data_IF_236002453727
#
_entry.id   IF_236002453727
#
_cell.length_a   1.000
_cell.length_b   1.000
_cell.length_c   1.000
_cell.angle_alpha   90.00
_cell.angle_beta   90.00
_cell.angle_gamma   90.00
#
_symmetry.space_group_name_H-M   'P 1'
#
loop_
_entity.id
_entity.type
_entity.pdbx_description
1 polymer ?
#
# COMPACT_ATOMS: atom_id res chain seq x y z
N UNK A 1 4.46 -34.44 -21.70
CA UNK A 1 5.12 -34.32 -20.25
C UNK A 1 5.65 -32.74 -19.79
N UNK A 2 6.83 -32.85 -21.07
CA UNK A 2 7.21 -30.74 -21.15
C UNK A 2 6.34 -29.60 -20.54
N UNK A 3 4.93 -29.83 -21.14
CA UNK A 3 4.19 -28.56 -20.81
C UNK A 3 3.44 -28.54 -19.50
N UNK A 4 3.32 -30.05 -18.89
CA UNK A 4 2.21 -30.16 -17.75
C UNK A 4 3.39 -29.43 -17.20
N UNK A 5 4.71 -29.90 -17.11
CA UNK A 5 6.01 -29.90 -15.91
C UNK A 5 6.10 -28.16 -16.03
N UNK A 6 6.09 -27.17 -17.33
CA UNK A 6 6.09 -25.86 -17.36
C UNK A 6 4.72 -25.28 -17.00
N UNK A 7 3.58 -26.00 -16.81
CA UNK A 7 2.61 -25.57 -16.03
C UNK A 7 2.51 -25.84 -14.28
N UNK A 8 3.36 -26.42 -13.80
CA UNK A 8 2.96 -26.60 -12.43
C UNK A 8 4.21 -25.41 -11.80
N UNK A 9 5.15 -25.53 -12.76
CA UNK A 9 6.49 -24.15 -12.34
C UNK A 9 5.72 -22.50 -12.04
N UNK A 10 4.52 -22.51 -13.08
CA UNK A 10 3.80 -21.57 -13.11
C UNK A 10 3.04 -21.28 -11.92
N UNK A 11 2.10 -21.98 -11.89
CA UNK A 11 1.10 -22.29 -10.89
C UNK A 11 2.28 -22.33 -9.22
N UNK A 12 3.34 -22.45 -9.50
CA UNK A 12 3.88 -22.59 -7.91
C UNK A 12 4.25 -20.76 -7.80
N UNK A 13 5.44 -20.64 -9.02
CA UNK A 13 5.93 -19.08 -8.88
C UNK A 13 4.34 -18.06 -8.88
N UNK A 14 3.13 -17.89 -9.04
CA UNK A 14 1.94 -17.81 -8.58
C UNK A 14 1.92 -17.19 -7.41
N UNK A 15 1.63 -18.48 -6.85
CA UNK A 15 1.62 -18.60 -5.22
C UNK A 15 2.36 -17.50 -4.50
N UNK A 16 3.90 -17.78 -4.67
CA UNK A 16 4.59 -18.08 -3.77
C UNK A 16 5.43 -16.42 -4.22
N UNK A 17 4.68 -15.72 -5.31
CA UNK A 17 5.18 -14.62 -5.03
C UNK A 17 3.94 -13.62 -4.70
N UNK A 18 2.79 -14.46 -5.05
CA UNK A 18 1.50 -13.69 -4.26
C UNK A 18 1.79 -13.70 -2.70
N UNK A 19 2.20 -14.31 -2.06
CA UNK A 19 2.51 -14.92 -0.55
C UNK A 19 3.42 -13.92 -0.50
N UNK A 20 4.31 -13.47 -1.04
CA UNK A 20 5.16 -12.85 -0.61
C UNK A 20 4.81 -11.21 -0.88
N UNK A 21 4.17 -10.86 -1.83
CA UNK A 21 3.05 -9.85 -1.91
C UNK A 21 2.19 -9.74 -0.44
N UNK A 22 1.71 -10.56 -0.40
CA UNK A 22 0.32 -10.16 0.97
C UNK A 22 1.82 -10.13 2.15
N UNK A 23 2.94 -11.10 2.00
CA UNK A 23 3.43 -10.19 3.61
C UNK A 23 4.09 -8.73 3.00
N UNK A 24 4.47 -8.02 1.89
CA UNK A 24 4.66 -6.67 1.72
C UNK A 24 3.45 -6.28 2.28
N UNK A 25 2.25 -6.48 2.02
CA UNK A 25 1.30 -5.19 2.26
C UNK A 25 0.57 -5.90 3.64
N UNK A 26 0.23 -6.97 4.06
CA UNK A 26 -0.01 -6.97 5.09
C UNK A 26 0.35 -7.10 6.10
N UNK A 27 1.82 -7.58 6.38
CA UNK A 27 2.68 -7.73 7.48
C UNK A 27 3.57 -6.14 7.70
N UNK A 28 4.28 -5.69 6.24
CA UNK A 28 5.00 -4.59 6.49
C UNK A 28 4.21 -3.32 6.49
N UNK A 29 2.78 -3.73 5.95
CA UNK A 29 1.84 -2.18 5.24
C UNK A 29 1.74 -2.43 7.40
N UNK A 30 1.07 -3.19 7.96
CA UNK A 30 0.21 -2.80 8.74
C UNK A 30 1.66 -2.48 10.10
N UNK A 31 2.59 -3.25 10.40
CA UNK A 31 3.67 -2.85 11.21
C UNK A 31 4.03 -1.29 10.77
N UNK A 32 4.34 -0.99 9.59
CA UNK A 32 4.86 0.61 9.22
C UNK A 32 3.59 1.37 9.85
N UNK A 33 2.72 1.04 9.29
CA UNK A 33 1.47 2.34 10.02
C UNK A 33 1.39 2.26 11.58
N UNK A 34 1.40 0.92 11.85
CA UNK A 34 1.77 0.95 13.78
C UNK A 34 2.30 1.66 14.67
N UNK A 35 3.98 1.74 13.57
CA UNK A 35 4.74 2.05 14.30
C UNK A 35 5.20 3.76 13.55
N UNK A 36 4.48 4.14 13.02
CA UNK A 36 4.17 5.75 12.64
C UNK A 36 5.46 6.29 11.32
N UNK A 37 6.17 4.68 10.86
CA UNK A 37 6.84 5.31 9.81
C UNK A 37 6.77 6.23 9.06
N UNK A 38 7.89 7.23 8.42
CA UNK A 38 7.75 8.18 7.79
C UNK A 38 8.15 7.81 5.98
N UNK A 39 6.87 7.98 5.16
CA UNK A 39 7.30 7.71 3.76
C UNK A 39 6.85 5.95 3.97
N UNK A 40 6.09 5.13 4.75
CA UNK A 40 5.56 4.18 4.80
C UNK A 40 4.95 3.75 3.46
N UNK A 41 3.96 4.32 3.22
CA UNK A 41 2.95 4.20 1.86
C UNK A 41 4.05 4.00 0.42
N UNK A 42 4.97 4.90 0.41
CA UNK A 42 6.24 4.62 -1.03
C UNK A 42 6.81 3.31 -0.51
N UNK A 43 6.92 3.23 0.69
CA UNK A 43 8.13 1.84 0.43
C UNK A 43 6.71 0.27 0.48
N UNK A 44 5.54 0.58 0.73
CA UNK A 44 4.82 -0.68 0.29
C UNK A 44 4.60 -0.63 -1.13
N UNK A 45 4.03 0.45 -1.77
CA UNK A 45 3.98 0.68 -3.03
C UNK A 45 5.05 0.41 -4.39
N UNK A 46 6.37 0.57 -3.52
CA UNK A 46 7.25 0.44 -4.52
C UNK A 46 7.49 -1.38 -4.23
N UNK A 47 6.92 -2.19 -2.80
CA UNK A 47 7.34 -3.56 -2.94
C UNK A 47 6.35 -4.43 -3.45
N UNK A 48 4.83 -3.52 -3.80
CA UNK A 48 3.62 -4.31 -4.01
C UNK A 48 4.04 -3.94 -5.88
N UNK A 49 4.42 -2.99 -6.21
CA UNK A 49 5.37 -2.64 -7.65
C UNK A 49 6.23 -4.04 -7.91
N UNK A 50 6.88 -4.13 -7.18
CA UNK A 50 8.11 -5.36 -7.28
C UNK A 50 7.57 -7.15 -7.66
N UNK A 51 6.71 -6.93 -6.98
CA UNK A 51 5.73 -8.28 -6.83
C UNK A 51 4.73 -8.17 -7.94
N UNK A 52 4.44 -7.04 -8.81
CA UNK A 52 3.83 -7.16 -9.87
C UNK A 52 4.83 -7.43 -11.02
N UNK A 53 5.22 -6.80 -11.25
CA UNK A 53 6.85 -6.87 -11.50
C UNK A 53 6.94 -8.52 -11.79
N UNK A 54 7.46 -9.28 -11.07
CA UNK A 54 7.69 -10.50 -11.05
C UNK A 54 7.05 -11.38 -11.02
N UNK A 55 5.02 -11.05 -11.07
CA UNK A 55 4.10 -11.96 -11.83
C UNK A 55 4.07 -11.82 -12.82
N UNK A 56 4.31 -10.63 -13.32
CA UNK A 56 4.49 -10.49 -15.54
C UNK A 56 5.53 -11.09 -15.95
N UNK A 57 6.36 -10.94 -15.31
CA UNK A 57 7.96 -11.82 -15.83
C UNK A 57 7.76 -13.96 -15.77
N UNK A 58 7.27 -14.19 -14.69
CA UNK A 58 7.20 -15.33 -14.56
C UNK A 58 6.12 -15.97 -14.78
N UNK A 59 4.51 -15.71 -14.94
CA UNK A 59 3.25 -16.04 -14.88
C UNK A 59 2.47 -16.17 -16.19
N UNK A 60 2.88 -16.56 -16.95
CA UNK A 60 2.49 -15.78 -18.44
C UNK A 60 0.83 -16.33 -18.02
N UNK A 61 -0.28 -15.57 -17.44
CA UNK A 61 -1.60 -15.67 -17.87
C UNK A 61 -2.08 -14.39 -17.67
N UNK A 62 -2.60 -13.70 -18.48
CA UNK A 62 -2.92 -12.26 -18.99
C UNK A 62 -4.07 -11.84 -17.54
N UNK A 63 -4.22 -12.84 -16.49
CA UNK A 63 -5.57 -12.21 -15.90
C UNK A 63 -4.34 -12.56 -13.87
N UNK A 64 -3.37 -13.35 -14.15
CA UNK A 64 -2.50 -13.03 -12.89
C UNK A 64 -2.26 -12.12 -12.24
N UNK A 65 -2.07 -10.82 -12.88
CA UNK A 65 -1.79 -9.82 -11.69
C UNK A 65 -3.47 -9.04 -10.73
N UNK A 66 -4.13 -9.60 -11.26
CA UNK A 66 -5.88 -9.38 -11.27
C UNK A 66 -6.20 -10.26 -9.79
N UNK A 67 -5.84 -11.82 -10.32
CA UNK A 67 -6.43 -12.47 -9.25
C UNK A 67 -5.65 -12.49 -8.30
N UNK A 68 -4.09 -12.11 -7.94
CA UNK A 68 -2.92 -11.80 -7.10
C UNK A 68 -3.78 -10.90 -6.23
N UNK A 69 -4.04 -9.73 -6.87
CA UNK A 69 -4.64 -8.46 -6.48
C UNK A 69 -5.63 -8.55 -5.08
N UNK A 70 -6.78 -9.28 -6.20
CA UNK A 70 -7.74 -9.94 -4.75
C UNK A 70 -7.33 -10.83 -4.42
N UNK A 71 -6.38 -12.17 -4.19
CA UNK A 71 -5.96 -12.57 -2.72
C UNK A 71 -5.38 -11.72 -2.31
N UNK A 72 -4.63 -10.43 -2.43
CA UNK A 72 -3.65 -9.98 -1.63
C UNK A 72 -4.83 -9.11 -0.70
N UNK A 73 -5.90 -8.64 -1.46
CA UNK A 73 -6.78 -7.42 -0.73
C UNK A 73 -7.70 -8.77 0.27
N UNK A 74 -8.33 -9.65 -0.29
CA UNK A 74 -8.48 -10.58 0.87
C UNK A 74 -7.09 -10.88 2.12
N UNK A 75 -6.51 -11.28 1.65
CA UNK A 75 -5.34 -11.37 3.15
C UNK A 75 -4.96 -10.02 3.98
N UNK A 76 -5.12 -8.79 3.11
CA UNK A 76 -5.32 -7.79 4.07
C UNK A 76 -6.08 -7.47 4.55
N UNK A 77 -7.87 -7.92 4.11
CA UNK A 77 -8.52 -7.85 5.10
C UNK A 77 -8.69 -8.80 6.33
N UNK A 78 -8.31 -10.20 6.12
CA UNK A 78 -8.16 -11.01 7.13
C UNK A 78 -6.97 -10.59 8.24
N UNK A 79 -5.76 -10.00 8.06
CA UNK A 79 -4.58 -9.67 8.48
C UNK A 79 -4.63 -8.76 9.51
N UNK A 80 -5.42 -7.50 8.39
CA UNK A 80 -4.82 -6.13 9.12
C UNK A 80 -6.61 -5.47 8.66
N UNK A 81 -7.57 -6.06 9.25
CA UNK A 81 -8.87 -5.51 9.04
C UNK A 81 -9.48 -4.12 9.64
N UNK A 82 -8.19 -3.70 10.16
CA UNK A 82 -8.21 -2.16 10.55
C UNK A 82 -7.62 -0.81 9.89
N UNK A 83 -6.92 -1.59 8.73
CA UNK A 83 -6.59 -0.89 7.41
C UNK A 83 -7.47 0.12 6.65
N UNK A 84 -6.91 1.31 6.47
CA UNK A 84 -7.89 2.72 6.06
C UNK A 84 -8.55 2.06 4.76
N UNK A 85 -9.68 2.53 4.26
CA UNK A 85 -10.13 2.01 3.15
C UNK A 85 -9.29 2.32 1.73
N UNK A 86 -8.88 3.77 2.02
CA UNK A 86 -7.83 4.17 0.86
C UNK A 86 -6.91 3.09 0.55
N UNK A 87 -6.43 2.38 1.88
CA UNK A 87 -5.33 1.45 1.30
C UNK A 87 -5.29 0.19 0.63
N UNK A 88 -7.01 -0.09 0.05
CA UNK A 88 -7.73 -1.24 -0.06
C UNK A 88 -7.80 -0.97 -2.08
N UNK A 89 -8.00 0.85 -1.99
CA UNK A 89 -8.28 1.35 -3.34
C UNK A 89 -6.67 1.11 -3.66
N UNK A 90 -5.81 1.70 -3.41
CA UNK A 90 -4.41 1.63 -3.82
C UNK A 90 -3.70 0.45 -4.17
N UNK A 91 -3.94 -0.81 -3.55
CA UNK A 91 -3.67 -2.05 -4.01
C UNK A 91 -4.28 -2.48 -5.15
N UNK A 92 -5.65 -2.43 -5.41
CA UNK A 92 -6.53 -2.38 -6.23
C UNK A 92 -6.13 -1.58 -7.69
N UNK A 93 -5.58 -0.46 -7.62
CA UNK A 93 -5.37 0.67 -8.47
C UNK A 93 -4.04 0.09 -9.09
N UNK A 94 -3.03 -0.80 -8.11
CA UNK A 94 -1.43 -1.03 -8.75
C UNK A 94 -2.02 -2.17 -8.96
N UNK A 95 -2.71 -2.96 -8.65
CA UNK A 95 -3.14 -4.06 -9.55
C UNK A 95 -4.09 -4.09 -11.14
N UNK A 96 -4.88 -3.00 -10.84
CA UNK A 96 -5.69 -2.85 -12.19
C UNK A 96 -4.59 -2.11 -13.21
N UNK A 97 -3.59 -1.31 -13.02
CA UNK A 97 -2.84 -0.45 -13.58
C UNK A 97 -1.69 -1.59 -14.08
N UNK A 98 -1.42 -1.86 -13.37
CA UNK A 98 -0.62 -3.81 -13.29
C UNK A 98 -0.65 -4.64 -14.55
N UNK A 99 -1.80 -4.74 -14.20
CA UNK A 99 -2.45 -5.98 -15.54
C UNK A 99 -2.74 -5.19 -16.73
N UNK A 100 -3.03 -3.69 -16.83
CA UNK A 100 -3.27 -2.87 -18.30
C UNK A 100 -2.11 -3.03 -18.80
N UNK A 101 -1.00 -2.18 -18.12
CA UNK A 101 0.62 -2.29 -18.74
C UNK A 101 1.25 -3.62 -18.82
N UNK A 102 0.52 -4.44 -18.26
CA UNK A 102 1.81 -5.64 -18.47
C UNK A 102 0.91 -6.59 -19.47
N UNK A 103 -0.68 -6.06 -19.86
CA UNK A 103 -1.15 -7.00 -21.22
C UNK A 103 -0.29 -7.56 -22.52
N UNK A 104 0.41 -6.33 -22.71
CA UNK A 104 1.34 -6.06 -23.95
C UNK A 104 2.98 -6.07 -23.63
N UNK A 105 3.80 -6.94 -23.49
CA UNK A 105 4.77 -7.51 -22.86
C UNK A 105 6.30 -7.18 -23.58
N UNK A 106 5.96 -6.38 -24.55
CA UNK A 106 6.70 -5.76 -25.69
C UNK A 106 7.74 -5.04 -24.74
N UNK A 107 6.66 -3.89 -24.15
CA UNK A 107 7.57 -2.60 -23.28
C UNK A 107 7.85 -2.71 -22.10
N UNK A 108 8.13 -4.31 -21.29
CA UNK A 108 8.60 -4.76 -19.91
C UNK A 108 8.85 -3.48 -18.90
N UNK A 109 10.10 -3.20 -19.22
CA UNK A 109 10.99 -2.12 -18.90
C UNK A 109 9.95 -0.67 -18.73
N UNK A 110 9.68 -0.01 -19.52
CA UNK A 110 8.53 0.84 -19.95
C UNK A 110 7.39 0.75 -18.72
N UNK A 111 6.77 -0.07 -19.26
CA UNK A 111 5.56 -0.95 -18.29
C UNK A 111 5.87 -1.00 -16.64
N UNK A 112 7.05 -1.06 -16.39
CA UNK A 112 7.76 -1.03 -14.44
C UNK A 112 7.75 -0.24 -14.68
N UNK A 113 8.04 0.80 -14.76
CA UNK A 113 8.60 2.45 -14.63
C UNK A 113 7.10 3.10 -14.86
N UNK A 114 6.51 2.99 -15.89
CA UNK A 114 5.02 3.59 -15.93
C UNK A 114 4.10 2.86 -14.51
N UNK A 115 4.13 1.72 -14.05
CA UNK A 115 3.50 1.56 -12.81
C UNK A 115 4.39 1.88 -11.86
N UNK A 116 5.45 2.12 -11.67
CA UNK A 116 5.85 2.32 -10.11
C UNK A 116 5.41 4.18 -10.55
N UNK A 117 5.60 4.81 -10.90
CA UNK A 117 5.47 6.37 -11.43
C UNK A 117 3.86 6.40 -11.03
N UNK A 118 2.89 5.36 -11.53
CA UNK A 118 1.41 5.62 -11.26
C UNK A 118 0.44 5.25 -9.92
N UNK A 119 1.62 4.21 -9.40
CA UNK A 119 1.40 3.98 -8.19
C UNK A 119 2.09 4.76 -6.99
N UNK A 120 3.29 5.61 -6.91
CA UNK A 120 3.54 6.34 -5.94
C UNK A 120 2.92 7.84 -6.02
N UNK A 121 2.65 7.81 -7.30
CA UNK A 121 1.85 9.11 -7.81
C UNK A 121 0.30 9.33 -7.21
N UNK A 122 -0.04 8.52 -7.37
CA UNK A 122 -1.54 7.60 -6.43
C UNK A 122 -1.50 7.74 -5.23
N UNK A 123 -0.43 7.52 -4.50
CA UNK A 123 -0.17 7.50 -2.82
C UNK A 123 0.20 9.18 -2.86
N UNK A 124 0.52 10.12 -3.52
CA UNK A 124 0.95 11.03 -2.88
C UNK A 124 -0.27 11.99 -3.01
N UNK A 125 -0.79 11.92 -4.35
CA UNK A 125 -2.44 12.43 -4.69
C UNK A 125 -3.29 12.41 -3.39
N UNK A 126 -3.34 10.93 -2.99
CA UNK A 126 -4.10 10.48 -2.19
C UNK A 126 -3.88 11.31 -0.79
N UNK A 127 -2.60 11.54 -0.49
CA UNK A 127 -2.50 12.33 0.85
C UNK A 127 -2.92 13.97 0.53
N UNK A 128 -2.43 14.44 -0.56
CA UNK A 128 -3.22 16.20 -0.74
C UNK A 128 -4.41 16.02 -0.92
N UNK A 129 -5.75 15.06 -1.52
CA UNK A 129 -6.89 15.65 -1.26
C UNK A 129 -7.77 15.09 -0.27
N UNK A 130 -6.87 14.12 0.77
CA UNK A 130 -7.05 13.87 2.32
C UNK A 130 -7.01 15.60 2.81
N UNK A 131 -5.92 16.38 2.81
CA UNK A 131 -5.53 17.56 2.91
C UNK A 131 -6.58 18.58 2.55
N UNK A 132 -6.81 18.44 1.65
CA UNK A 132 -7.79 19.88 0.32
C UNK A 132 -9.42 19.29 1.44
N UNK A 133 -9.70 18.24 1.84
CA UNK A 133 -10.72 17.90 1.95
C UNK A 133 -11.12 18.07 3.58
N UNK A 134 -9.87 17.74 4.20
CA UNK A 134 -10.10 18.71 5.55
C UNK A 134 -10.03 19.52 5.93
N UNK A 135 -8.82 20.00 5.25
CA UNK A 135 -8.45 21.76 5.51
C UNK A 135 -8.98 22.48 4.77
N UNK A 136 -9.51 22.60 3.23
CA UNK A 136 -10.16 23.20 2.65
C UNK A 136 -8.85 24.40 2.27
N UNK A 137 -9.19 25.78 1.55
CA UNK A 137 -7.94 25.98 0.67
C UNK A 137 -7.98 27.23 1.95
N UNK A 138 -8.40 27.15 3.33
CA UNK A 138 -7.86 28.27 4.01
C UNK A 138 -6.09 27.74 5.27
N UNK A 139 -6.29 25.77 4.80
CA UNK A 139 -4.59 25.57 5.08
C UNK A 139 -3.55 26.53 4.18
N UNK A 140 -3.92 26.08 2.46
CA UNK A 140 -3.03 26.86 1.38
C UNK A 140 -3.23 27.85 1.73
N UNK A 141 -4.18 28.54 1.65
CA UNK A 141 -3.63 30.38 2.30
C UNK A 141 -2.43 30.22 3.37
N UNK A 142 -2.85 29.65 4.26
CA UNK A 142 -1.91 30.07 5.99
C UNK A 142 -0.64 29.56 5.38
N UNK A 143 -0.16 28.41 4.26
CA UNK A 143 0.86 27.99 3.71
C UNK A 143 1.83 28.93 3.22
N UNK A 144 1.26 29.46 2.37
CA UNK A 144 1.39 30.78 1.08
C UNK A 144 1.71 32.14 1.94
N UNK A 145 0.53 32.26 3.12
CA UNK A 145 1.52 33.44 3.99
C UNK A 145 2.05 33.26 4.97
N UNK A 146 2.23 31.82 5.45
CA UNK A 146 3.40 31.57 6.33
C UNK A 146 4.77 31.53 5.86
N UNK A 147 4.90 31.20 4.25
CA UNK A 147 6.15 31.08 3.22
C UNK A 147 6.16 32.58 3.00
N UNK A 148 5.56 33.74 2.45
CA UNK A 148 5.73 35.24 2.26
C UNK A 148 6.25 35.75 3.57
N UNK A 149 6.08 35.60 4.15
CA UNK A 149 6.16 36.11 5.89
C UNK A 149 8.04 35.36 6.14
N UNK A 150 8.28 34.12 6.02
CA UNK A 150 9.54 33.86 6.04
C UNK A 150 10.53 34.02 5.14
N UNK A 151 10.19 34.22 3.85
CA UNK A 151 11.06 34.26 2.89
C UNK A 151 11.52 35.89 1.59
N UNK A 152 10.21 37.15 2.66
CA UNK A 152 9.73 38.25 2.67
C UNK A 152 9.78 38.84 0.85
N UNK A 153 9.41 37.65 0.23
CA UNK A 153 9.49 37.58 -1.37
C UNK A 153 7.95 37.91 -1.89
N UNK A 154 7.44 39.02 -2.82
CA UNK A 154 6.44 39.37 -3.61
C UNK A 154 6.38 38.61 -4.56
N UNK A 155 7.00 37.49 -5.34
CA UNK A 155 7.09 37.40 -6.58
C UNK A 155 6.75 35.83 -6.92
N UNK A 156 6.11 35.31 -5.55
CA UNK A 156 5.97 33.89 -5.67
C UNK A 156 4.27 33.92 -5.52
N UNK A 157 2.97 34.02 -5.89
CA UNK A 157 1.74 33.99 -5.65
C UNK A 157 1.04 32.31 -4.82
N UNK A 158 1.88 31.66 -5.32
CA UNK A 158 1.23 30.51 -4.95
C UNK A 158 2.60 28.96 -4.46
N UNK A 159 3.22 29.14 -3.58
CA UNK A 159 3.88 28.23 -2.81
C UNK A 159 3.70 27.20 -2.75
N UNK A 160 1.98 27.14 -2.27
CA UNK A 160 1.25 26.16 -1.90
C UNK A 160 1.29 24.69 -2.34
N UNK A 161 0.74 25.51 -3.58
CA UNK A 161 0.52 24.48 -5.23
C UNK A 161 2.46 24.24 -5.68
N UNK A 162 3.40 25.04 -5.99
CA UNK A 162 4.55 24.46 -5.93
C UNK A 162 5.07 23.56 -5.02
N UNK A 163 4.77 23.36 -3.51
CA UNK A 163 5.05 22.34 -2.70
C UNK A 163 4.60 20.79 -2.87
N UNK A 164 2.70 21.11 -3.78
CA UNK A 164 2.30 19.96 -3.90
C UNK A 164 2.86 19.61 -4.86
N UNK A 165 2.96 20.35 -5.98
CA UNK A 165 3.68 19.38 -7.47
C UNK A 165 4.76 19.15 -7.12
N UNK A 166 6.23 19.78 -6.21
CA UNK A 166 7.23 19.32 -6.05
C UNK A 166 7.06 18.00 -5.05
N UNK A 167 6.13 18.28 -4.84
CA UNK A 167 5.91 16.81 -3.74
C UNK A 167 5.83 15.51 -4.94
N UNK A 168 4.49 15.44 -5.65
CA UNK A 168 4.41 14.86 -6.71
C UNK A 168 5.37 14.44 -7.77
N UNK A 169 6.10 15.35 -7.78
CA UNK A 169 7.17 15.43 -8.69
C UNK A 169 8.10 14.00 -8.05
N UNK A 170 8.50 14.65 -6.96
CA UNK A 170 9.72 13.61 -5.96
C UNK A 170 8.66 12.26 -6.37
N UNK A 171 7.80 11.85 -6.01
CA UNK A 171 7.15 10.66 -5.66
C UNK A 171 7.30 9.85 -7.88
N UNK A 172 7.16 10.94 -8.08
CA UNK A 172 7.20 9.98 -9.71
C UNK A 172 8.78 9.86 -9.97
N UNK A 173 9.74 10.74 -9.41
CA UNK A 173 11.04 10.67 -9.66
C UNK A 173 11.68 9.49 -8.84
N UNK A 174 10.81 8.86 -7.71
CA UNK A 174 11.28 7.83 -6.93
C UNK A 174 10.71 6.63 -7.77
N UNK A 175 9.91 6.86 -8.18
CA UNK A 175 8.86 5.99 -9.03
C UNK A 175 9.60 5.73 -10.08
N UNK A 176 10.31 6.42 -11.13
CA UNK A 176 11.33 6.15 -12.35
C UNK A 176 12.23 4.88 -11.70
N UNK A 177 12.91 5.76 -10.29
CA UNK A 177 13.98 4.37 -9.67
C UNK A 177 13.59 3.25 -9.35
N UNK A 178 12.47 3.34 -8.87
CA UNK A 178 12.13 1.71 -8.43
C UNK A 178 11.37 0.98 -9.49
N UNK A 179 10.77 1.97 -10.37
CA UNK A 179 10.50 1.18 -11.87
C UNK A 179 11.86 0.34 -12.64
N UNK A 180 12.57 0.60 -12.55
CA UNK A 180 13.96 0.87 -13.39
C UNK A 180 14.60 -0.22 -12.70
N UNK A 181 14.79 0.14 -11.47
CA UNK A 181 15.48 -0.82 -10.87
C UNK A 181 14.91 -2.30 -10.35
N UNK A 182 13.09 -2.53 -10.42
CA UNK A 182 12.42 -3.40 -10.28
C UNK A 182 12.14 -4.45 -11.77
N UNK A 183 12.74 -3.82 -12.90
CA UNK A 183 13.15 -4.32 -14.13
C UNK A 183 14.12 -4.82 -13.90
N UNK A 184 14.98 -4.36 -13.67
CA UNK A 184 16.89 -4.96 -13.87
C UNK A 184 16.66 -5.74 -12.99
N UNK A 185 16.57 -5.95 -11.78
CA UNK A 185 16.14 -6.88 -10.68
C UNK A 185 16.08 -8.12 -11.39
N UNK A 186 14.71 -8.63 -12.03
CA UNK A 186 13.56 -9.11 -12.06
C UNK A 186 14.18 -9.81 -13.70
N UNK A 187 14.63 -9.18 -14.04
CA UNK A 187 15.32 -9.78 -15.90
C UNK A 187 17.11 -10.33 -15.35
N UNK A 188 17.53 -9.75 -14.28
CA UNK A 188 19.06 -10.69 -13.94
C UNK A 188 18.64 -11.60 -13.50
N UNK A 189 17.40 -12.10 -12.70
CA UNK A 189 17.67 -13.13 -11.84
C UNK A 189 16.90 -14.63 -12.29
N UNK A 190 16.98 -14.66 -13.40
CA UNK A 190 17.22 -16.23 -13.85
C UNK A 190 18.31 -17.14 -13.83
N UNK A 191 19.62 -16.16 -13.71
CA UNK A 191 20.88 -16.22 -13.46
C UNK A 191 21.58 -17.05 -12.43
N UNK A 192 20.98 -15.96 -11.18
CA UNK A 192 21.47 -15.93 -10.05
C UNK A 192 21.87 -17.00 -8.96
N UNK A 193 20.17 -17.72 -9.49
CA UNK A 193 19.89 -19.25 -8.55
C UNK A 193 21.61 -20.21 -9.30
N UNK A 194 21.60 -20.22 -10.48
CA UNK A 194 23.53 -21.08 -10.38
C UNK A 194 24.83 -19.96 -10.30
N UNK A 195 24.68 -19.14 -10.02
CA UNK A 195 25.74 -18.16 -9.76
C UNK A 195 26.42 -18.38 -8.09
N UNK A 196 25.31 -18.24 -7.75
CA UNK A 196 25.45 -18.24 -6.22
C UNK A 196 24.94 -19.06 -5.19
N UNK A 197 24.97 -20.41 -5.09
CA UNK A 197 23.88 -21.75 -4.64
C UNK A 197 24.39 -22.06 -3.40
N UNK A 198 24.99 -20.78 -2.16
CA UNK A 198 25.53 -20.67 -1.14
C UNK A 198 24.20 -19.92 -0.76
N UNK A 199 23.78 -19.12 -1.18
CA UNK A 199 22.48 -18.06 -0.80
C UNK A 199 21.04 -19.07 -0.86
N UNK A 200 20.97 -20.35 -1.16
CA UNK A 200 19.85 -21.07 -1.57
C UNK A 200 19.36 -21.74 0.46
N UNK A 201 18.19 -21.13 0.64
CA UNK A 201 17.94 -22.21 1.64
C UNK A 201 16.88 -23.25 1.31
N UNK A 202 17.80 -24.21 2.17
CA UNK A 202 17.49 -25.65 2.13
C UNK A 202 16.63 -26.22 3.32
N UNK A 203 16.11 -25.55 3.82
CA UNK A 203 15.76 -25.55 5.07
C UNK A 203 13.53 -26.24 5.02
N UNK A 204 13.11 -27.40 5.18
CA UNK A 204 12.05 -27.82 4.85
C UNK A 204 11.29 -27.47 6.30
N UNK A 205 12.15 -27.35 7.75
CA UNK A 205 11.17 -27.50 8.53
C UNK A 205 10.58 -26.59 9.76
N UNK A 206 9.80 -25.68 8.85
CA UNK A 206 8.95 -25.17 9.19
C UNK A 206 7.29 -25.07 9.40
N UNK A 207 6.61 -26.34 9.88
CA UNK A 207 5.73 -26.91 10.08
C UNK A 207 4.94 -26.47 11.48
N UNK A 208 5.68 -25.49 12.23
CA UNK A 208 5.59 -25.46 13.64
C UNK A 208 5.36 -23.59 14.08
N UNK A 209 5.44 -23.18 13.26
CA UNK A 209 5.19 -21.33 13.50
C UNK A 209 3.26 -21.88 13.31
N UNK A 210 3.33 -21.93 14.72
CA UNK A 210 1.38 -21.21 14.91
C UNK A 210 1.33 -20.12 14.38
N UNK A 211 0.35 -19.56 13.80
CA UNK A 211 0.16 -18.03 13.54
C UNK A 211 -0.84 -17.75 14.44
N UNK A 212 -0.09 -16.43 15.31
CA UNK A 212 -0.98 -15.66 16.41
C UNK A 212 -2.19 -15.10 15.78
N UNK A 213 -2.95 -15.58 16.18
CA UNK A 213 -4.51 -15.37 15.79
C UNK A 213 -5.03 -15.29 17.38
N UNK A 214 -5.07 -13.51 17.69
CA UNK A 214 -5.93 -13.00 18.07
C UNK A 214 -6.15 -11.66 18.41
N UNK A 215 -7.02 -11.17 18.02
CA UNK A 215 -7.13 -9.87 19.06
C UNK A 215 -8.71 -10.34 19.02
N UNK A 216 -9.28 -10.41 19.95
CA UNK A 216 -10.86 -10.66 20.42
C UNK A 216 -10.69 -8.89 20.79
N UNK A 217 -12.31 -8.34 20.04
CA UNK A 217 -12.62 -6.78 20.03
C UNK A 217 -13.78 -7.46 21.40
N UNK A 218 -13.83 -6.56 22.52
CA UNK A 218 -15.05 -6.76 22.94
C UNK A 218 -15.53 -5.08 23.14
N UNK A 219 -16.78 -5.66 23.31
CA UNK A 219 -17.92 -4.47 23.05
C UNK A 219 -17.75 -2.75 22.78
N UNK A 220 -18.98 -2.16 21.65
CA UNK A 220 -18.85 -1.26 21.82
C UNK A 220 -20.02 -0.55 22.61
N UNK A 221 -19.74 0.67 22.93
CA UNK A 221 -20.37 1.80 24.13
C UNK A 221 -20.29 3.18 23.17
N UNK A 222 -19.64 3.26 22.80
CA UNK A 222 -18.82 4.37 22.61
C UNK A 222 -19.16 5.59 21.16
N UNK A 223 -19.76 4.55 20.13
CA UNK A 223 -20.15 5.40 19.34
C UNK A 223 -20.96 6.57 19.26
N UNK A 224 -22.02 6.21 20.19
CA UNK A 224 -23.33 7.22 20.48
C UNK A 224 -22.89 8.16 21.11
N UNK A 225 -22.28 8.73 21.72
CA UNK A 225 -21.53 9.60 22.52
C UNK A 225 -20.49 10.47 21.29
N UNK A 226 -19.97 10.08 20.23
CA UNK A 226 -19.06 10.37 19.28
C UNK A 226 -20.60 10.79 17.99
N UNK A 227 -21.38 10.29 17.99
CA UNK A 227 -22.34 10.63 17.30
C UNK A 227 -23.36 11.57 17.59
N UNK A 228 -23.22 12.20 19.20
CA UNK A 228 -24.22 12.99 19.39
C UNK A 228 -23.36 14.27 19.68
N UNK A 229 -21.82 13.87 19.85
CA UNK A 229 -21.10 14.89 19.93
C UNK A 229 -21.11 15.55 18.24
N UNK A 230 -21.24 15.20 17.10
CA UNK A 230 -20.93 15.30 16.04
C UNK A 230 -22.27 16.02 15.63
N UNK A 231 -23.56 15.31 16.12
CA UNK A 231 -24.71 16.84 16.03
C UNK A 231 -24.49 18.16 16.33
N UNK A 232 -24.02 17.94 17.79
CA UNK A 232 -23.78 19.12 18.20
C UNK A 232 -22.68 19.81 17.78
N UNK A 233 -21.58 19.43 17.38
CA UNK A 233 -20.60 20.74 16.42
C UNK A 233 -21.38 20.47 15.44
N UNK A 234 -21.89 20.00 14.34
CA UNK A 234 -22.70 19.91 12.76
C UNK A 234 -23.84 21.01 13.39
N UNK A 235 -24.61 21.42 14.47
CA UNK A 235 -25.83 22.40 14.76
C UNK A 235 -24.84 23.49 15.37
N UNK A 236 -23.85 23.98 15.91
CA UNK A 236 -23.19 24.90 16.40
C UNK A 236 -22.69 25.50 15.19
N UNK A 237 -21.85 24.88 13.95
CA UNK A 237 -21.47 24.90 12.58
C UNK A 237 -22.20 26.06 11.57
N UNK A 238 -24.00 24.81 11.80
CA UNK A 238 -24.62 25.70 10.94
C UNK A 238 -25.29 26.66 11.70
N UNK A 239 -24.97 27.11 12.86
CA UNK A 239 -25.84 28.20 13.31
C UNK A 239 -24.90 29.24 13.29
N UNK A 240 -23.98 28.91 13.01
CA UNK A 240 -22.71 30.15 13.00
C UNK A 240 -22.49 30.23 11.38
N UNK A 241 -23.17 29.60 10.42
CA UNK A 241 -23.08 29.73 9.42
C UNK A 241 -24.52 30.70 8.68
N UNK A 242 -25.55 30.45 9.77
CA UNK A 242 -27.04 30.74 9.61
C UNK A 242 -27.20 32.25 9.98
N UNK A 243 -26.98 32.02 11.05
CA UNK A 243 -26.74 33.37 11.83
C UNK A 243 -25.45 33.72 12.64
N UNK A 244 -24.90 34.70 12.19
CA UNK A 244 -23.24 35.12 11.96
C UNK A 244 -23.15 36.19 13.83
N UNK A 245 -24.64 36.72 13.83
CA UNK A 245 -24.84 37.64 14.64
C UNK A 245 -25.18 37.21 16.06
N UNK A 246 -26.05 35.74 16.00
CA UNK A 246 -25.91 35.10 17.28
C UNK A 246 -24.87 33.91 17.62
N UNK A 247 -24.22 33.85 16.86
CA UNK A 247 -23.49 32.98 16.81
C UNK A 247 -22.48 32.26 18.31
N UNK A 248 -23.09 31.49 18.91
CA UNK A 248 -21.86 30.99 20.57
C UNK A 248 -20.44 30.53 19.98
N UNK A 249 -19.79 30.51 18.58
CA UNK A 249 -18.46 30.79 18.08
C UNK A 249 -17.79 31.02 17.79
N UNK A 250 -16.49 31.71 18.58
CA UNK A 250 -15.59 32.90 18.06
C UNK A 250 -15.86 33.16 16.57
N UNK A 251 -15.46 33.95 15.89
CA UNK A 251 -15.46 34.32 14.59
C UNK A 251 -14.39 33.92 14.27
N UNK A 252 -13.57 33.47 14.84
CA UNK A 252 -11.76 33.18 14.49
C UNK A 252 -12.15 32.17 13.62
N UNK A 253 -10.82 32.64 12.20
CA UNK A 253 -11.03 31.86 11.37
C UNK A 253 -10.19 30.65 11.52
N UNK A 254 -9.11 30.40 12.76
CA UNK A 254 -9.07 29.54 13.27
C UNK A 254 -9.59 28.39 13.66
N UNK A 255 -10.23 29.35 14.65
CA UNK A 255 -11.56 27.99 14.84
C UNK A 255 -12.76 27.32 14.06
N UNK A 256 -12.64 28.04 12.99
CA UNK A 256 -13.61 27.96 11.76
C UNK A 256 -13.19 26.31 10.75
N UNK A 257 -11.88 26.62 10.94
CA UNK A 257 -11.09 25.91 10.09
C UNK A 257 -10.90 24.32 11.44
N UNK A 258 -10.70 24.42 12.40
CA UNK A 258 -10.23 23.19 13.59
C UNK A 258 -11.89 22.55 13.34
N UNK A 259 -13.19 23.47 13.38
CA UNK A 259 -14.63 22.81 13.72
C UNK A 259 -14.76 22.23 12.78
N UNK A 260 -14.57 22.72 11.19
CA UNK A 260 -14.73 21.63 10.19
C UNK A 260 -14.20 20.52 9.68
N UNK A 261 -12.69 20.80 10.28
CA UNK A 261 -11.62 19.83 9.94
C UNK A 261 -12.19 18.54 11.03
N UNK A 262 -13.00 18.91 12.25
CA UNK A 262 -13.44 18.09 13.02
C UNK A 262 -14.51 17.30 12.75
N UNK A 263 -15.71 17.68 12.55
CA UNK A 263 -16.84 17.38 11.63
C UNK A 263 -16.49 16.88 10.65
N UNK A 264 -15.54 16.62 9.55
CA UNK A 264 -15.47 16.12 8.17
C UNK A 264 -14.69 14.55 8.75
N UNK A 265 -13.32 15.04 9.69
CA UNK A 265 -12.39 13.66 10.75
C UNK A 265 -13.94 12.79 11.14
N UNK A 266 -14.54 13.69 12.04
CA UNK A 266 -16.25 12.38 12.75
C UNK A 266 -17.17 11.70 11.75
N UNK A 267 -17.52 12.63 10.69
CA UNK A 267 -17.69 12.09 9.44
C UNK A 267 -17.42 11.05 8.72
N UNK A 268 -15.92 11.15 8.49
CA UNK A 268 -15.12 10.07 7.71
C UNK A 268 -15.11 8.76 8.71
N UNK A 269 -14.98 8.64 9.85
CA UNK A 269 -15.30 7.92 10.62
C UNK A 269 -16.41 7.15 11.47
N UNK A 270 -17.34 7.53 11.78
CA UNK A 270 -18.54 7.61 11.04
C UNK A 270 -19.33 6.80 10.67
N UNK A 271 -19.26 7.97 9.08
CA UNK A 271 -19.97 7.18 8.16
C UNK A 271 -19.28 7.27 6.93
N UNK A 272 -18.29 8.04 6.49
CA UNK A 272 -17.29 7.59 5.06
C UNK A 272 -16.86 6.13 4.80
N UNK A 273 -15.89 6.01 5.63
CA UNK A 273 -15.12 4.95 5.97
C UNK A 273 -15.49 3.70 5.97
N UNK A 274 -16.70 3.39 7.26
CA UNK A 274 -17.18 2.17 7.32
C UNK A 274 -18.39 1.97 6.29
N UNK A 275 -18.50 2.88 5.70
CA UNK A 275 -19.70 2.59 4.54
C UNK A 275 -18.89 1.87 3.27
N UNK A 276 -17.92 2.90 2.70
CA UNK A 276 -16.84 1.78 1.73
C UNK A 276 -15.96 0.83 2.31
N UNK A 277 -15.75 0.41 3.19
CA UNK A 277 -15.44 -0.97 4.32
C UNK A 277 -16.44 -1.74 4.17
N UNK A 278 -17.49 -1.74 4.62
CA UNK A 278 -19.06 -2.72 3.96
C UNK A 278 -18.97 -2.99 2.82
N UNK A 279 -19.07 -2.28 1.57
CA UNK A 279 -18.68 -2.65 0.15
C UNK A 279 -17.39 -3.55 -0.18
N UNK A 280 -16.25 -2.60 0.30
CA UNK A 280 -15.07 -3.84 0.26
C UNK A 280 -15.19 -4.60 0.65
N UNK A 281 -15.67 -5.24 2.13
CA UNK A 281 -15.88 -6.38 2.73
C UNK A 281 -16.88 -7.20 1.94
N UNK A 282 -18.11 -6.80 1.75
CA UNK A 282 -18.66 -7.77 0.45
C UNK A 282 -18.53 -8.33 -0.50
N UNK A 283 -17.79 -7.37 -1.37
CA UNK A 283 -17.10 -7.59 -2.16
C UNK A 283 -15.95 -9.08 -2.32
N UNK A 284 -15.39 -8.54 -1.22
CA UNK A 284 -13.86 -9.50 -1.01
C UNK A 284 -14.30 -10.90 -0.34
N UNK A 285 -15.40 -10.66 0.92
CA UNK A 285 -16.46 -12.16 1.20
C UNK A 285 -16.68 -12.91 0.35
N UNK A 286 -17.92 -12.28 -1.03
CA UNK A 286 -17.96 -12.87 -2.19
C UNK A 286 -16.79 -13.32 -2.97
N UNK A 287 -15.73 -12.83 -3.09
CA UNK A 287 -14.62 -13.50 -4.02
C UNK A 287 -14.00 -14.72 -2.93
N UNK A 288 -13.88 -14.51 -1.72
CA UNK A 288 -12.96 -15.83 -0.88
C UNK A 288 -13.76 -17.06 -1.02
N UNK A 289 -15.12 -16.28 -1.14
CA UNK A 289 -16.01 -18.07 -1.37
C UNK A 289 -15.50 -18.41 -2.92
N UNK A 290 -15.88 -18.18 -3.61
CA UNK A 290 -14.56 -18.23 -5.01
C UNK A 290 -13.18 -19.21 -5.22
N UNK A 291 -12.42 -18.16 -4.35
CA UNK A 291 -11.09 -18.33 -4.76
C UNK A 291 -10.55 -19.10 -3.72
N UNK A 292 -11.25 -19.81 -2.41
CA UNK A 292 -10.98 -20.77 -1.30
C UNK A 292 -9.60 -21.74 -1.68
N UNK A 293 -9.45 -22.68 -2.44
CA UNK A 293 -8.47 -23.23 -3.04
C UNK A 293 -7.30 -22.54 -3.35
N UNK A 294 -7.77 -21.15 -3.68
CA UNK A 294 -6.02 -20.14 -4.47
C UNK A 294 -5.75 -19.68 -2.72
N UNK A 295 -6.83 -19.45 -2.05
CA UNK A 295 -6.43 -18.74 -0.72
C UNK A 295 -5.94 -20.20 0.54
N UNK A 296 -6.13 -20.80 0.31
CA UNK A 296 -5.69 -21.90 1.27
C UNK A 296 -4.30 -22.22 0.93
N UNK A 297 -3.68 -22.29 -0.32
CA UNK A 297 -2.17 -22.87 -0.84
C UNK A 297 -1.66 -21.52 -0.54
N UNK A 298 -1.83 -20.23 -0.51
CA UNK A 298 -1.23 -19.05 -0.15
C UNK A 298 -1.19 -18.90 0.77
N UNK A 299 -2.19 -19.25 1.76
CA UNK A 299 -2.18 -19.24 3.61
C UNK A 299 -1.14 -20.28 3.94
N UNK A 300 -0.85 -21.52 3.43
CA UNK A 300 0.32 -22.89 3.83
C UNK A 300 1.31 -22.09 3.46
N UNK A 301 1.86 -21.05 2.02
CA UNK A 301 3.04 -20.71 2.05
C UNK A 301 3.40 -19.13 3.10
N UNK A 302 2.19 -18.89 3.57
CA UNK A 302 2.92 -17.52 4.33
C UNK A 302 3.94 -17.80 5.60
N UNK A 303 3.99 -18.90 5.97
CA UNK A 303 4.99 -19.14 7.19
C UNK A 303 6.06 -19.21 7.03
N UNK A 304 6.52 -20.10 5.23
CA UNK A 304 7.74 -20.08 4.64
C UNK A 304 8.17 -19.10 4.03
N UNK A 305 7.53 -18.33 3.42
CA UNK A 305 7.43 -16.91 3.14
C UNK A 305 8.14 -16.29 3.83
N UNK A 306 7.63 -15.71 5.09
CA UNK A 306 7.90 -14.85 6.63
C UNK A 306 9.53 -15.77 6.88
N UNK A 307 10.09 -16.63 6.86
CA UNK A 307 10.86 -17.42 7.52
C UNK A 307 11.79 -17.24 6.31
N UNK A 308 11.62 -17.33 4.95
CA UNK A 308 12.59 -17.05 3.74
C UNK A 308 12.70 -15.65 3.89
N UNK A 309 11.96 -14.63 3.50
CA UNK A 309 12.30 -13.38 4.14
C UNK A 309 13.23 -12.87 5.29
N UNK A 310 12.93 -12.98 6.39
CA UNK A 310 13.74 -13.30 7.59
C UNK A 310 15.02 -13.89 7.21
N UNK A 311 15.18 -15.04 7.08
CA UNK A 311 16.84 -15.46 6.36
C UNK A 311 17.83 -14.94 5.69
N UNK A 312 16.91 -14.48 4.24
CA UNK A 312 17.71 -13.42 3.47
C UNK A 312 18.47 -12.09 4.03
N UNK A 313 17.42 -11.53 4.96
CA UNK A 313 17.35 -10.36 5.37
C UNK A 313 19.02 -10.38 6.53
N UNK A 314 18.96 -11.64 7.20
CA UNK A 314 20.27 -12.01 7.90
C UNK A 314 21.35 -12.60 7.20
N UNK A 315 21.10 -13.28 6.18
CA UNK A 315 22.29 -13.68 4.97
C UNK A 315 23.18 -12.13 4.69
N UNK A 316 22.18 -11.38 4.00
CA UNK A 316 22.39 -10.35 3.70
C UNK A 316 23.38 -9.20 4.63
N UNK A 317 23.45 -9.52 5.99
CA UNK A 317 24.51 -8.73 6.91
C UNK A 317 25.74 -8.84 6.74
N UNK A 318 26.02 -9.40 5.90
CA UNK A 318 27.72 -9.52 5.26
C UNK A 318 28.00 -7.81 4.68
N UNK A 319 27.01 -7.15 4.22
CA UNK A 319 26.86 -5.95 3.81
C UNK A 319 26.27 -5.02 4.31
N UNK A 320 26.85 -3.59 4.20
CA UNK A 320 25.78 -2.30 4.84
C UNK A 320 25.49 -1.28 3.61
N UNK A 321 24.04 -0.84 3.97
CA UNK A 321 23.46 0.08 3.56
C UNK A 321 22.92 -0.40 2.29
N UNK A 322 22.95 0.78 1.07
CA UNK A 322 22.71 -0.01 -0.51
C UNK A 322 22.87 -1.38 -0.68
N UNK A 323 23.99 -1.41 -0.23
CA UNK A 323 24.60 -2.70 -0.88
C UNK A 323 24.12 -4.05 -0.24
N UNK A 324 23.54 -4.01 0.99
CA UNK A 324 23.07 -4.55 1.66
C UNK A 324 21.36 -4.70 0.97
N UNK A 325 21.04 -3.93 1.01
CA UNK A 325 19.76 -3.78 0.41
C UNK A 325 19.24 -4.93 -1.01
N UNK A 326 20.13 -4.57 -1.94
CA UNK A 326 20.57 -5.00 -3.52
C UNK A 326 20.75 -6.56 -3.09
N UNK A 327 22.18 -6.90 -2.14
CA UNK A 327 21.81 -8.34 -1.72
C UNK A 327 21.24 -8.73 -1.36
N UNK A 328 19.95 -8.27 0.03
CA UNK A 328 19.44 -9.01 0.32
C UNK A 328 17.81 -9.56 -1.03
N UNK A 329 17.49 -8.66 -1.55
CA UNK A 329 16.50 -8.60 -2.81
C UNK A 329 17.16 -9.80 -3.58
N UNK A 330 18.65 -9.58 -3.97
CA UNK A 330 18.93 -11.10 -5.05
C UNK A 330 18.79 -12.38 -4.04
N UNK A 331 18.75 -11.99 -3.11
CA UNK A 331 18.86 -13.73 -1.76
C UNK A 331 17.75 -13.74 -1.72
N UNK A 332 16.26 -13.43 -1.81
CA UNK A 332 15.33 -12.94 -1.45
C UNK A 332 14.39 -13.76 -2.93
N UNK A 333 14.68 -12.79 -3.91
CA UNK A 333 14.24 -13.19 -5.39
C UNK A 333 14.28 -14.88 -5.67
N UNK A 334 15.72 -15.24 -5.72
CA UNK A 334 16.26 -16.30 -5.68
C UNK A 334 15.34 -17.37 -4.76
N UNK A 335 15.63 -17.30 -3.90
CA UNK A 335 14.46 -18.55 -2.80
C UNK A 335 12.94 -17.93 -3.12
N UNK A 336 12.53 -17.40 -3.76
CA UNK A 336 11.08 -17.41 -4.02
C UNK A 336 10.85 -17.68 -5.11
N UNK A 337 11.60 -17.65 -6.26
CA UNK A 337 12.04 -18.51 -7.23
C UNK A 337 12.27 -19.75 -7.53
N UNK A 338 12.81 -20.45 -6.34
CA UNK A 338 13.69 -21.94 -6.05
C UNK A 338 12.34 -22.60 -6.17
N UNK A 339 11.87 -23.33 -7.28
CA UNK A 339 10.69 -24.36 -6.99
C UNK A 339 11.56 -25.63 -6.26
N UNK A 340 10.78 -26.18 -5.60
CA UNK A 340 11.51 -27.58 -4.47
C UNK A 340 10.96 -28.36 -5.82
N UNK A 341 12.65 -29.54 -6.13
CA UNK A 341 12.70 -30.64 -6.46
C UNK A 341 11.55 -31.64 -6.94
#
# INVERSE_FOLDING_TARGET
MITAAKNIYHREHFYRITALWVICEAFAGGIMHGFKVPFSGMMVSSLAVFCIVLLAKYVPSKTAILKATVIVAIFKLMLSPHSPPTAYVAVFFQGLVGQLLFLQRKFFTGSAIALAVLALVESAVQRILVLMILYGNEFWKAVDDFIRKVTGSKSIDNYSLAIAIGYIILHAIVGIFVGYFSARMVRNSEHWSHQFPQYLIEDDSHLNDAMITRSKSKKKKIRWVFLLAWILLLAFYLQSVLDPAGALLPKDKVLQILIRSALIIVAWYLFISPLIMLAIRKALLAKQAKNKSEINVTMQLLPEMKMIFKKCWQLSDEQKGYARLKLFLKILLMNVLKVPA
#
